data_IF_100601306308
#
_entry.id   IF_100601306308
#
_cell.length_a   1.000
_cell.length_b   1.000
_cell.length_c   1.000
_cell.angle_alpha   90.00
_cell.angle_beta   90.00
_cell.angle_gamma   90.00
#
_symmetry.space_group_name_H-M   'P 1'
#
loop_
_entity.id
_entity.type
_entity.pdbx_description
1 polymer ?
#
# COMPACT_ATOMS: atom_id res chain seq x y z
N UNK A 1 -3.44 95.67 59.83
CA UNK A 1 -4.32 95.78 60.31
C UNK A 1 -5.37 94.64 61.02
N UNK A 2 -4.88 93.14 61.33
CA UNK A 2 -5.71 92.80 61.80
C UNK A 2 -5.10 91.79 63.12
N UNK A 3 -5.68 92.13 64.23
CA UNK A 3 -5.03 91.58 65.22
C UNK A 3 -6.45 90.22 66.06
N UNK A 4 -6.11 89.41 66.81
CA UNK A 4 -5.55 88.75 67.50
C UNK A 4 -5.96 87.39 67.97
N UNK A 5 -6.44 86.36 69.01
CA UNK A 5 -5.27 85.66 69.25
C UNK A 5 -6.36 84.03 69.79
N UNK A 6 -5.24 82.98 69.61
CA UNK A 6 -4.97 81.90 71.10
C UNK A 6 -5.17 80.46 70.37
N UNK A 7 -3.73 79.82 70.46
CA UNK A 7 -2.99 79.90 71.92
C UNK A 7 -3.99 78.15 71.70
N UNK A 8 -3.11 76.89 72.04
CA UNK A 8 -2.78 76.13 72.66
C UNK A 8 -1.76 75.46 72.19
N UNK A 9 -0.55 74.98 72.76
CA UNK A 9 0.28 73.98 72.70
C UNK A 9 -0.29 72.42 73.14
N UNK A 10 0.83 71.95 72.45
CA UNK A 10 0.66 70.26 73.13
C UNK A 10 0.82 69.21 71.43
N UNK A 11 1.62 68.28 71.45
CA UNK A 11 2.47 68.18 72.37
C UNK A 11 3.51 67.23 71.17
N UNK A 12 4.54 67.05 71.44
CA UNK A 12 6.10 66.42 71.27
C UNK A 12 5.88 65.03 71.01
N UNK A 13 6.33 64.30 69.78
CA UNK A 13 7.22 63.22 69.73
C UNK A 13 7.77 63.21 68.58
N UNK A 14 9.58 63.43 68.57
CA UNK A 14 10.45 62.75 68.01
C UNK A 14 10.55 61.74 67.60
N UNK A 15 10.88 61.20 66.59
CA UNK A 15 12.16 60.27 66.47
C UNK A 15 12.57 60.07 64.91
N UNK A 16 13.49 59.38 64.54
CA UNK A 16 14.32 59.63 63.12
C UNK A 16 14.41 57.87 62.88
N UNK A 17 14.26 57.62 61.70
CA UNK A 17 14.43 55.74 60.87
C UNK A 17 14.60 55.97 59.75
N UNK A 18 15.99 55.86 59.27
CA UNK A 18 16.54 55.72 58.24
C UNK A 18 16.40 53.53 56.99
N UNK A 19 16.15 53.74 56.31
CA UNK A 19 16.65 52.37 55.71
C UNK A 19 15.74 51.60 55.65
N UNK A 20 14.95 50.72 54.47
CA UNK A 20 15.99 49.64 53.49
C UNK A 20 15.05 49.50 52.40
N UNK A 21 15.78 49.55 51.24
CA UNK A 21 15.47 48.79 49.55
C UNK A 21 15.87 47.34 50.02
N UNK A 22 13.85 46.84 50.40
CA UNK A 22 14.28 45.56 50.06
C UNK A 22 14.55 44.56 48.77
N UNK A 23 15.87 44.66 48.54
CA UNK A 23 16.07 44.21 46.97
C UNK A 23 15.68 42.22 47.88
N UNK A 24 14.16 41.97 46.91
CA UNK A 24 13.67 40.46 46.48
C UNK A 24 14.76 40.00 45.47
N UNK A 25 15.24 38.82 45.72
CA UNK A 25 15.90 38.50 44.14
C UNK A 25 14.90 37.91 43.62
N UNK A 26 14.32 38.03 42.52
CA UNK A 26 13.44 37.20 41.71
C UNK A 26 14.11 35.78 41.73
N UNK A 27 13.56 34.77 42.74
CA UNK A 27 13.86 33.61 42.21
C UNK A 27 13.55 32.93 40.92
N UNK A 28 14.37 32.99 39.69
CA UNK A 28 14.21 32.63 38.27
C UNK A 28 13.94 30.99 38.86
N UNK A 29 12.82 30.90 38.24
CA UNK A 29 11.77 29.56 39.04
C UNK A 29 12.38 28.86 37.97
N UNK A 30 13.28 27.62 38.30
CA UNK A 30 13.52 26.65 37.56
C UNK A 30 12.60 26.33 36.36
N UNK A 31 12.59 26.51 34.88
CA UNK A 31 11.37 25.89 34.26
C UNK A 31 11.77 24.55 34.12
N UNK A 32 10.62 23.63 35.11
CA UNK A 32 10.66 22.19 35.08
C UNK A 32 10.78 21.59 33.55
N UNK A 33 12.26 21.32 33.05
CA UNK A 33 12.02 20.45 31.99
C UNK A 33 11.65 18.96 31.71
N UNK A 34 11.30 18.76 32.73
CA UNK A 34 11.33 17.14 33.00
C UNK A 34 9.58 17.02 32.05
N UNK A 35 8.59 17.90 32.32
CA UNK A 35 7.58 17.59 31.58
C UNK A 35 7.78 17.71 30.27
N UNK A 36 8.69 18.31 29.44
CA UNK A 36 9.04 18.63 28.17
C UNK A 36 9.65 17.28 27.77
N UNK A 37 10.51 16.71 28.68
CA UNK A 37 10.94 15.61 28.11
C UNK A 37 10.45 14.06 27.59
N UNK A 38 9.40 14.15 28.58
CA UNK A 38 8.13 13.07 28.43
C UNK A 38 7.38 13.12 27.11
N UNK A 39 7.08 14.26 26.99
CA UNK A 39 7.07 14.15 25.53
C UNK A 39 7.35 14.01 24.50
N UNK A 40 9.14 14.38 24.66
CA UNK A 40 9.58 13.98 23.61
C UNK A 40 9.79 12.38 23.21
N UNK A 41 9.90 11.47 24.42
CA UNK A 41 9.88 10.11 24.25
C UNK A 41 8.85 9.53 23.62
N UNK A 42 7.59 10.09 23.99
CA UNK A 42 6.04 9.82 23.35
C UNK A 42 6.22 9.91 21.85
N UNK A 43 6.82 10.99 21.34
CA UNK A 43 6.74 11.11 20.01
C UNK A 43 7.86 10.47 19.13
N UNK A 44 8.96 10.29 19.94
CA UNK A 44 10.24 9.11 19.12
C UNK A 44 9.68 7.72 19.31
N UNK A 45 9.02 7.53 20.58
CA UNK A 45 8.40 5.98 20.45
C UNK A 45 7.56 6.38 19.20
N UNK A 46 6.49 7.05 19.06
CA UNK A 46 5.69 7.12 17.94
C UNK A 46 6.25 7.13 16.65
N UNK A 47 7.15 7.73 16.12
CA UNK A 47 8.25 8.55 15.05
C UNK A 47 8.75 6.15 14.72
N UNK A 48 9.45 6.08 16.32
CA UNK A 48 10.41 4.70 15.48
C UNK A 48 8.99 3.34 15.42
N UNK A 49 7.70 3.65 15.71
CA UNK A 49 6.45 3.08 14.98
C UNK A 49 6.10 2.95 13.69
N UNK A 50 6.35 4.03 13.55
CA UNK A 50 6.58 4.52 11.43
C UNK A 50 7.34 4.21 10.89
N UNK A 51 8.59 4.09 11.37
CA UNK A 51 9.62 3.35 10.64
C UNK A 51 9.87 2.64 10.67
N UNK A 52 9.22 1.09 11.29
CA UNK A 52 9.10 0.29 11.66
C UNK A 52 8.06 -1.15 10.75
N UNK A 53 7.80 -0.16 9.67
CA UNK A 53 6.45 -0.40 8.41
C UNK A 53 7.74 -1.84 7.88
N UNK A 54 7.47 -2.88 7.90
CA UNK A 54 8.52 -4.24 7.28
C UNK A 54 7.25 -3.59 6.09
N UNK A 55 8.79 -3.48 4.71
CA UNK A 55 7.41 -3.19 3.29
C UNK A 55 6.90 -4.83 2.91
N UNK A 56 5.66 -4.49 2.95
CA UNK A 56 5.21 -5.86 2.84
C UNK A 56 5.18 -5.71 1.64
N UNK A 57 5.02 -6.47 0.95
CA UNK A 57 4.77 -6.72 -0.81
C UNK A 57 3.39 -6.22 -1.15
N UNK A 58 3.38 -5.04 -1.85
CA UNK A 58 1.36 -4.78 -1.94
C UNK A 58 1.12 -5.92 -3.11
N UNK A 59 -0.02 -6.59 -2.92
CA UNK A 59 -0.22 -7.54 -3.69
C UNK A 59 -1.82 -7.67 -4.05
N UNK A 60 -1.93 -8.00 -5.45
CA UNK A 60 -3.41 -8.05 -6.29
C UNK A 60 -3.52 -9.40 -6.54
N UNK A 61 -4.61 -9.87 -6.45
CA UNK A 61 -4.97 -11.34 -6.88
C UNK A 61 -6.05 -11.02 -7.61
N UNK A 62 -6.64 -12.02 -8.66
CA UNK A 62 -7.68 -12.11 -9.78
C UNK A 62 -7.33 -13.29 -9.53
N UNK A 63 -8.73 -13.66 -10.84
CA UNK A 63 -9.18 -15.43 -11.21
C UNK A 63 -9.59 -15.32 -12.44
N UNK A 64 -9.14 -16.09 -13.65
CA UNK A 64 -9.29 -16.64 -14.73
C UNK A 64 -10.64 -17.04 -14.67
N UNK A 65 -11.75 -16.38 -14.75
CA UNK A 65 -13.13 -16.59 -14.84
C UNK A 65 -14.24 -16.98 -16.42
N UNK A 66 -13.34 -16.03 -17.00
CA UNK A 66 -14.21 -15.80 -18.46
C UNK A 66 -13.69 -17.09 -19.38
N UNK A 67 -14.17 -17.92 -19.73
CA UNK A 67 -13.83 -19.09 -20.98
C UNK A 67 -14.35 -19.02 -22.21
N UNK A 68 -13.53 -18.74 -23.39
CA UNK A 68 -14.14 -18.73 -24.98
C UNK A 68 -15.21 -19.89 -25.43
N UNK A 69 -15.80 -19.54 -26.10
CA UNK A 69 -16.79 -20.88 -26.12
C UNK A 69 -16.23 -22.19 -26.67
N UNK A 70 -15.07 -22.79 -26.47
CA UNK A 70 -14.44 -23.83 -26.41
C UNK A 70 -14.61 -24.33 -25.22
N UNK A 71 -14.36 -23.68 -24.20
CA UNK A 71 -14.48 -24.37 -22.94
C UNK A 71 -15.30 -23.35 -21.94
N UNK A 72 -16.38 -22.60 -22.42
CA UNK A 72 -17.36 -22.13 -21.85
C UNK A 72 -18.20 -23.59 -20.83
N UNK A 73 -18.48 -24.69 -21.66
CA UNK A 73 -18.92 -25.59 -20.96
C UNK A 73 -18.25 -26.31 -19.13
N UNK A 74 -16.84 -26.35 -18.88
CA UNK A 74 -15.94 -26.34 -18.12
C UNK A 74 -16.86 -25.25 -16.88
N UNK A 75 -16.00 -25.60 -15.54
CA UNK A 75 -16.53 -25.02 -14.67
C UNK A 75 -15.77 -23.99 -14.25
N UNK A 76 -15.63 -22.31 -14.12
CA UNK A 76 -14.64 -21.79 -13.90
C UNK A 76 -14.70 -21.61 -12.23
N UNK A 77 -13.63 -21.13 -11.68
CA UNK A 77 -12.06 -20.84 -12.34
C UNK A 77 -11.47 -21.40 -13.04
N UNK A 78 -10.73 -21.22 -14.25
CA UNK A 78 -9.66 -22.21 -15.22
C UNK A 78 -8.78 -21.65 -13.98
N UNK A 79 -8.09 -20.54 -13.22
CA UNK A 79 -6.44 -20.15 -13.05
C UNK A 79 -7.11 -18.94 -11.89
N UNK A 80 -6.17 -18.82 -11.16
CA UNK A 80 -5.60 -17.11 -10.44
C UNK A 80 -4.56 -17.10 -11.12
N UNK A 81 -4.69 -15.37 -10.71
CA UNK A 81 -3.13 -14.85 -11.07
C UNK A 81 -2.88 -13.87 -10.16
N UNK A 82 -2.30 -13.60 -9.58
CA UNK A 82 -1.35 -13.19 -8.46
C UNK A 82 -0.38 -11.94 -8.97
N UNK A 83 -0.02 -10.72 -8.34
CA UNK A 83 0.53 -9.32 -8.66
C UNK A 83 1.41 -9.20 -7.51
N UNK A 84 2.72 -9.06 -6.70
CA UNK A 84 3.19 -9.01 -5.83
C UNK A 84 4.32 -8.07 -6.08
N UNK A 85 3.83 -6.39 -6.00
CA UNK A 85 4.69 -5.45 -6.24
C UNK A 85 5.73 -4.81 -5.13
N UNK A 86 7.48 -4.90 -5.56
CA UNK A 86 8.07 -4.54 -4.63
C UNK A 86 9.26 -3.76 -5.65
N UNK A 87 8.82 -2.23 -4.99
CA UNK A 87 9.34 -0.83 -5.64
C UNK A 87 8.53 -1.30 -6.84
N UNK A 88 9.52 -1.39 -8.50
CA UNK A 88 8.79 -1.27 -9.36
C UNK A 88 9.13 -2.77 -10.17
N UNK A 89 9.31 -3.25 -9.50
CA UNK A 89 9.24 -5.03 -10.25
C UNK A 89 8.58 -5.70 -9.57
N UNK A 90 7.43 -5.86 -10.21
CA UNK A 90 5.88 -6.91 -10.11
C UNK A 90 6.64 -8.35 -10.20
N UNK A 91 6.43 -9.31 -9.49
CA UNK A 91 6.27 -10.66 -10.20
C UNK A 91 4.77 -11.44 -9.86
N UNK A 92 4.55 -11.63 -11.08
CA UNK A 92 3.22 -12.16 -11.35
C UNK A 92 3.06 -13.35 -11.51
N UNK A 93 2.32 -14.60 -11.10
CA UNK A 93 2.33 -15.82 -10.77
C UNK A 93 1.01 -16.60 -11.17
N UNK A 94 0.71 -17.23 -12.22
CA UNK A 94 -0.39 -17.92 -12.16
C UNK A 94 -0.82 -19.49 -11.99
N UNK A 95 -1.24 -19.51 -11.58
CA UNK A 95 -2.12 -20.97 -11.00
C UNK A 95 -3.20 -22.00 -11.54
N UNK A 96 -2.75 -22.59 -12.58
CA UNK A 96 -4.04 -23.55 -12.49
C UNK A 96 -5.14 -23.99 -11.45
N UNK A 97 -6.36 -24.37 -11.88
CA UNK A 97 -7.09 -24.61 -10.70
C UNK A 97 -7.36 -26.33 -11.13
N UNK A 98 -7.89 -26.64 -10.01
CA UNK A 98 -7.30 -28.26 -10.19
C UNK A 98 -8.33 -28.67 -11.61
N UNK A 99 -8.09 -29.79 -12.45
CA UNK A 99 -8.69 -30.05 -13.28
C UNK A 99 -8.22 -28.99 -14.60
N UNK A 100 -7.41 -28.28 -14.80
CA UNK A 100 -6.82 -27.90 -15.46
C UNK A 100 -5.17 -27.22 -15.78
N UNK A 101 -4.49 -26.74 -16.61
CA UNK A 101 -3.16 -26.70 -17.03
C UNK A 101 -3.13 -25.61 -17.69
N UNK A 102 -1.80 -24.64 -17.90
CA UNK A 102 -1.73 -23.82 -18.91
C UNK A 102 -0.08 -24.51 -20.40
N UNK A 103 -0.64 -23.96 -21.22
CA UNK A 103 0.38 -24.65 -22.04
C UNK A 103 0.30 -24.36 -23.54
N UNK A 104 1.26 -24.28 -24.64
CA UNK A 104 1.46 -24.10 -25.85
C UNK A 104 2.11 -22.86 -25.81
N UNK A 105 1.75 -22.11 -27.08
CA UNK A 105 1.55 -20.81 -27.52
C UNK A 105 0.67 -20.03 -26.43
N UNK A 106 1.43 -18.26 -26.56
CA UNK A 106 1.13 -18.02 -25.44
C UNK A 106 -0.19 -18.34 -24.19
N UNK A 107 0.65 -19.38 -23.17
CA UNK A 107 0.32 -20.08 -22.05
C UNK A 107 -0.54 -19.49 -21.26
N UNK A 108 0.14 -18.34 -21.18
CA UNK A 108 -0.43 -16.96 -20.16
C UNK A 108 0.39 -15.79 -21.04
N UNK A 109 -1.20 -14.83 -20.39
CA UNK A 109 -0.66 -13.15 -21.34
C UNK A 109 -0.80 -12.33 -20.13
N UNK A 110 -0.65 -11.11 -20.10
CA UNK A 110 -1.12 -9.88 -19.49
C UNK A 110 -0.54 -8.71 -20.07
N UNK A 111 -1.88 -8.01 -19.94
CA UNK A 111 -1.27 -6.56 -20.43
C UNK A 111 -0.93 -5.69 -19.25
N UNK A 112 0.52 -5.25 -19.31
CA UNK A 112 1.61 -4.71 -18.58
C UNK A 112 1.19 -3.11 -18.62
N UNK A 113 0.74 -2.46 -18.09
CA UNK A 113 0.58 -0.96 -17.34
C UNK A 113 1.57 -0.35 -17.42
N UNK A 114 2.48 -0.52 -18.23
CA UNK A 114 3.48 0.48 -18.81
C UNK A 114 4.26 1.00 -20.26
N UNK A 115 4.93 1.77 -19.97
CA UNK A 115 5.36 2.30 -21.75
C UNK A 115 5.98 1.93 -22.44
N UNK A 116 7.12 0.93 -21.65
CA UNK A 116 8.18 0.33 -21.37
C UNK A 116 8.57 -0.09 -20.07
N UNK A 117 9.05 -1.73 -19.81
CA UNK A 117 9.61 -2.90 -19.38
C UNK A 117 10.88 -3.65 -19.40
N UNK A 118 11.14 -5.07 -18.67
CA UNK A 118 11.95 -5.66 -19.02
C UNK A 118 10.76 -7.04 -18.43
N UNK A 119 11.22 -7.97 -18.82
CA UNK A 119 10.25 -9.28 -18.18
C UNK A 119 11.88 -10.55 -17.72
N UNK A 120 11.46 -11.07 -17.19
CA UNK A 120 12.16 -12.47 -16.48
C UNK A 120 11.42 -13.46 -16.21
N UNK A 121 12.02 -14.82 -16.37
CA UNK A 121 11.02 -15.84 -16.23
C UNK A 121 11.80 -15.97 -14.65
N UNK A 122 10.90 -16.59 -13.21
CA UNK A 122 11.24 -16.89 -12.02
C UNK A 122 11.11 -18.35 -11.83
N UNK A 123 9.93 -18.71 -12.23
CA UNK A 123 9.70 -20.75 -12.37
C UNK A 123 8.73 -20.97 -13.84
N UNK A 124 9.16 -21.49 -14.65
CA UNK A 124 8.40 -22.37 -15.71
C UNK A 124 9.30 -23.52 -16.57
N UNK A 125 9.04 -24.81 -16.25
CA UNK A 125 9.69 -26.11 -16.75
C UNK A 125 10.03 -25.91 -18.00
N UNK A 126 8.69 -25.45 -18.82
CA UNK A 126 7.77 -25.54 -19.92
C UNK A 126 8.67 -24.58 -20.91
N UNK A 127 9.05 -23.18 -20.22
CA UNK A 127 9.18 -21.97 -21.03
C UNK A 127 9.90 -22.04 -22.35
N UNK A 128 9.46 -21.07 -23.28
CA UNK A 128 10.06 -21.22 -24.20
C UNK A 128 10.46 -19.74 -24.79
N UNK A 129 9.64 -18.89 -24.48
CA UNK A 129 9.98 -16.94 -24.95
C UNK A 129 8.88 -16.67 -24.25
N UNK A 130 9.50 -14.94 -24.49
CA UNK A 130 8.19 -13.74 -24.00
C UNK A 130 8.29 -13.22 -25.63
N UNK A 131 6.77 -13.04 -25.72
CA UNK A 131 5.87 -12.61 -26.93
C UNK A 131 5.11 -11.78 -26.67
N UNK A 132 4.33 -11.02 -27.65
CA UNK A 132 3.06 -10.09 -27.23
C UNK A 132 1.91 -10.97 -28.32
N UNK A 133 0.94 -10.58 -28.56
CA UNK A 133 0.10 -11.24 -29.24
C UNK A 133 -1.70 -10.85 -28.94
N UNK A 134 -2.74 -11.06 -30.10
CA UNK A 134 -4.34 -11.38 -30.00
C UNK A 134 -4.19 -12.70 -29.54
N UNK A 135 -4.89 -12.93 -28.67
CA UNK A 135 -5.25 -14.00 -27.83
C UNK A 135 -6.84 -14.13 -28.57
N UNK A 136 -7.15 -15.69 -28.68
CA UNK A 136 -8.50 -15.65 -29.29
C UNK A 136 -9.81 -15.39 -28.46
N UNK A 137 -10.96 -14.42 -28.76
CA UNK A 137 -11.64 -13.92 -27.95
C UNK A 137 -11.60 -12.69 -27.24
N UNK A 138 -10.18 -12.67 -26.36
CA UNK A 138 -9.42 -12.10 -25.38
C UNK A 138 -8.76 -10.95 -25.66
N UNK A 139 -8.64 -10.32 -27.02
CA UNK A 139 -7.78 -9.33 -27.42
C UNK A 139 -6.27 -9.63 -27.21
N UNK A 140 -5.32 -8.10 -27.52
CA UNK A 140 -4.36 -8.15 -27.85
C UNK A 140 -3.31 -8.11 -26.54
N UNK A 141 -2.44 -8.80 -25.77
CA UNK A 141 -1.89 -8.48 -24.43
C UNK A 141 0.00 -7.77 -25.02
N UNK A 142 0.14 -7.20 -24.22
CA UNK A 142 1.80 -6.89 -24.91
C UNK A 142 2.46 -7.48 -23.87
N UNK A 143 2.25 -8.61 -23.36
CA UNK A 143 3.50 -9.74 -23.06
C UNK A 143 2.95 -10.77 -23.02
N UNK A 144 2.73 -12.31 -23.65
CA UNK A 144 2.84 -13.01 -23.75
C UNK A 144 3.63 -14.13 -23.39
N UNK A 145 3.68 -15.29 -22.41
CA UNK A 145 4.87 -16.51 -22.19
C UNK A 145 4.63 -17.19 -23.08
N UNK A 146 5.32 -18.12 -23.36
CA UNK A 146 4.97 -18.75 -23.91
C UNK A 146 5.67 -20.24 -23.65
N UNK A 147 5.10 -21.60 -23.88
CA UNK A 147 5.77 -22.93 -23.33
C UNK A 147 5.74 -23.73 -24.66
N UNK A 148 6.34 -24.48 -24.79
CA UNK A 148 6.47 -25.99 -25.49
C UNK A 148 5.62 -26.59 -25.45
N UNK A 149 5.56 -27.27 -26.87
CA UNK A 149 4.08 -27.51 -27.30
C UNK A 149 3.23 -28.67 -26.36
N UNK A 150 1.83 -28.46 -26.47
CA UNK A 150 1.07 -29.48 -26.03
C UNK A 150 0.78 -30.01 -24.35
N UNK A 151 0.47 -30.85 -24.41
CA UNK A 151 -0.69 -31.47 -22.91
C UNK A 151 1.04 -31.85 -22.72
N UNK A 152 2.17 -32.23 -22.80
CA UNK A 152 3.32 -33.29 -22.34
C UNK A 152 3.92 -31.73 -21.88
N UNK A 153 4.22 -30.68 -21.98
CA UNK A 153 4.76 -29.02 -21.63
C UNK A 153 3.76 -28.67 -20.70
N UNK A 154 2.97 -28.97 -20.43
CA UNK A 154 1.34 -28.16 -19.68
C UNK A 154 1.85 -28.22 -18.46
N UNK A 155 1.73 -26.64 -17.88
CA UNK A 155 2.28 -26.23 -16.15
C UNK A 155 0.95 -26.34 -15.37
N UNK A 156 1.30 -26.43 -14.06
CA UNK A 156 0.04 -26.04 -13.07
C UNK A 156 0.54 -24.37 -12.26
N UNK A 157 1.90 -24.20 -12.84
CA UNK A 157 2.22 -22.60 -12.24
C UNK A 157 3.26 -22.32 -12.98
N UNK A 158 2.88 -21.08 -13.66
CA UNK A 158 4.10 -20.17 -14.28
C UNK A 158 4.05 -18.34 -13.34
N UNK A 159 5.10 -18.43 -13.13
CA UNK A 159 5.75 -17.13 -12.49
C UNK A 159 6.86 -16.45 -12.85
N UNK A 160 6.56 -15.65 -13.56
CA UNK A 160 7.40 -14.41 -13.90
C UNK A 160 7.62 -12.99 -13.34
N UNK A 161 8.63 -11.69 -13.55
CA UNK A 161 8.45 -11.11 -13.39
C UNK A 161 8.29 -9.48 -14.60
N UNK A 162 8.36 -8.51 -14.18
CA UNK A 162 7.90 -7.10 -15.09
C UNK A 162 8.59 -6.17 -13.88
N UNK A 163 9.96 -5.25 -14.85
CA UNK A 163 10.01 -4.41 -14.41
C UNK A 163 9.77 -2.83 -15.17
N UNK A 164 9.25 -2.58 -14.12
CA UNK A 164 8.80 -1.24 -15.05
C UNK A 164 9.87 -0.21 -15.04
N UNK A 165 10.63 0.38 -16.57
CA UNK A 165 11.62 1.11 -16.90
C UNK A 165 10.67 2.28 -17.29
N UNK A 166 9.56 2.79 -17.33
CA UNK A 166 8.94 3.97 -17.90
C UNK A 166 9.40 5.03 -16.80
N UNK A 167 9.02 5.90 -17.02
CA UNK A 167 9.17 7.45 -16.05
C UNK A 167 8.00 7.68 -15.48
N UNK A 168 6.78 6.85 -15.50
CA UNK A 168 5.95 6.87 -14.63
C UNK A 168 5.81 5.50 -13.73
N UNK A 169 6.02 5.60 -12.51
CA UNK A 169 5.78 4.83 -11.63
C UNK A 169 4.38 3.51 -11.01
N UNK A 170 4.40 2.33 -10.59
CA UNK A 170 3.18 2.17 -10.80
C UNK A 170 3.44 1.94 -9.00
N UNK A 171 2.03 2.89 -8.56
CA UNK A 171 2.19 3.10 -7.00
C UNK A 171 1.29 2.09 -6.35
N UNK A 172 0.39 0.87 -7.48
CA UNK A 172 0.17 -0.25 -6.39
C UNK A 172 0.46 -1.54 -7.53
N UNK A 173 0.22 -2.72 -6.59
CA UNK A 173 0.00 -4.42 -7.71
C UNK A 173 -1.26 -4.19 -8.63
N UNK A 174 -2.54 -3.55 -8.26
CA UNK A 174 -3.28 -3.44 -8.76
C UNK A 174 -2.79 -2.57 -10.02
N UNK A 175 -2.29 -1.05 -10.35
CA UNK A 175 -1.86 -0.97 -11.44
C UNK A 175 -0.55 -1.42 -11.84
N UNK A 176 -0.22 -2.38 -11.85
CA UNK A 176 0.58 -3.22 -12.88
C UNK A 176 0.25 -3.70 -13.88
N UNK A 177 -1.27 -4.23 -14.20
CA UNK A 177 -1.75 -4.74 -14.86
C UNK A 177 -2.99 -3.37 -15.27
N UNK A 178 -3.26 -3.46 -16.57
CA UNK A 178 -4.43 -2.52 -17.64
C UNK A 178 -5.10 -3.36 -18.25
N UNK A 179 -6.72 -2.90 -17.80
CA UNK A 179 -7.30 -3.92 -18.80
C UNK A 179 -7.22 -3.19 -20.76
N UNK A 180 -6.95 -4.45 -21.56
CA UNK A 180 -7.20 -4.14 -22.82
C UNK A 180 -8.03 -3.64 -23.48
N UNK A 181 -8.58 -3.76 -24.88
CA UNK A 181 -9.32 -3.50 -25.53
C UNK A 181 -10.84 -4.22 -25.22
N UNK A 182 -10.66 -5.21 -24.57
CA UNK A 182 -11.42 -6.27 -25.00
C UNK A 182 -12.03 -6.44 -23.08
N UNK A 183 -11.57 -5.36 -22.05
CA UNK A 183 -11.59 -5.60 -21.03
C UNK A 183 -11.17 -6.60 -20.50
N UNK A 184 -9.85 -7.36 -20.39
CA UNK A 184 -8.83 -8.23 -20.17
C UNK A 184 -7.52 -7.43 -19.80
N UNK A 185 -7.45 -7.82 -18.62
CA UNK A 185 -5.72 -7.45 -18.18
C UNK A 185 -4.42 -8.90 -18.20
N UNK A 186 -5.21 -10.31 -17.88
CA UNK A 186 -4.51 -11.41 -18.06
C UNK A 186 -5.29 -12.49 -18.10
N UNK A 187 -4.63 -13.00 -19.37
CA UNK A 187 -5.71 -14.53 -19.82
C UNK A 187 -4.34 -15.43 -19.59
N UNK A 188 -5.19 -17.16 -19.66
CA UNK A 188 -4.68 -18.15 -20.12
C UNK A 188 -4.90 -19.18 -21.13
N UNK A 189 -4.03 -19.63 -21.92
CA UNK A 189 -4.46 -20.84 -22.59
C UNK A 189 -4.63 -21.85 -21.43
N UNK A 190 -6.15 -22.42 -21.57
CA UNK A 190 -6.32 -23.48 -20.81
C UNK A 190 -6.91 -24.81 -21.50
N UNK A 191 -5.62 -25.96 -20.81
CA UNK A 191 -5.79 -27.64 -20.99
C UNK A 191 -6.26 -27.76 -19.87
N UNK A 192 -7.84 -28.66 -20.41
CA UNK A 192 -8.57 -29.19 -19.23
C UNK A 192 -8.10 -30.60 -19.51
N UNK A 193 -8.23 -31.12 -17.87
CA UNK A 193 -7.78 -32.66 -17.69
C UNK A 193 -8.43 -33.55 -16.50
N UNK A 194 -10.01 -32.83 -16.72
CA UNK A 194 -10.69 -33.16 -15.18
C UNK A 194 -11.55 -34.16 -15.57
N UNK A 195 -11.74 -34.59 -17.08
CA UNK A 195 -12.79 -35.30 -17.58
C UNK A 195 -12.34 -36.25 -18.27
N UNK A 196 -10.65 -36.27 -18.79
CA UNK A 196 -10.38 -36.87 -19.67
C UNK A 196 -10.28 -36.72 -21.43
N UNK A 197 -10.86 -35.94 -21.23
CA UNK A 197 -10.95 -35.19 -22.96
C UNK A 197 -9.94 -34.32 -23.03
N UNK A 198 -9.54 -34.33 -24.13
CA UNK A 198 -8.32 -33.47 -24.27
C UNK A 198 -9.12 -32.50 -25.55
N UNK A 199 -9.34 -31.67 -24.27
CA UNK A 199 -9.61 -29.74 -25.18
C UNK A 199 -9.47 -28.94 -24.65
N UNK A 200 -8.76 -27.42 -25.14
CA UNK A 200 -8.14 -26.76 -25.06
C UNK A 200 -9.26 -25.42 -25.39
N UNK A 201 -8.37 -24.22 -24.59
CA UNK A 201 -9.41 -22.90 -24.94
C UNK A 201 -8.66 -21.68 -24.11
N UNK A 202 -8.89 -20.76 -24.47
CA UNK A 202 -8.63 -19.24 -23.33
C UNK A 202 -9.50 -18.77 -22.87
N UNK A 203 -9.00 -18.52 -21.28
CA UNK A 203 -9.53 -17.70 -20.23
C UNK A 203 -9.23 -16.18 -19.87
N UNK A 204 -9.77 -15.36 -19.63
CA UNK A 204 -9.19 -14.21 -19.32
C UNK A 204 -10.06 -13.71 -18.03
N UNK A 205 -9.35 -12.99 -17.31
CA UNK A 205 -9.93 -12.52 -16.23
C UNK A 205 -11.40 -11.33 -16.16
N UNK A 206 -12.24 -11.55 -15.92
CA UNK A 206 -13.52 -10.64 -16.09
C UNK A 206 -13.03 -9.66 -14.72
N UNK A 207 -13.17 -8.26 -15.10
CA UNK A 207 -13.09 -7.02 -13.65
C UNK A 207 -12.49 -7.85 -12.33
N UNK A 208 -11.14 -7.12 -12.45
CA UNK A 208 -11.01 -7.24 -11.06
C UNK A 208 -10.60 -6.05 -10.50
N UNK A 209 -11.91 -5.62 -9.81
CA UNK A 209 -11.80 -4.51 -9.12
C UNK A 209 -11.75 -4.22 -7.67
N UNK A 210 -10.54 -3.84 -6.94
CA UNK A 210 -9.64 -3.14 -5.94
C UNK A 210 -10.54 -4.10 -4.95
N UNK A 211 -9.54 -4.35 -4.02
CA UNK A 211 -9.50 -4.09 -2.79
C UNK A 211 -8.39 -3.62 -2.26
N UNK A 212 -7.33 -3.02 -1.89
CA UNK A 212 -6.00 -2.56 -0.70
C UNK A 212 -6.49 -1.62 0.33
N UNK A 213 -8.08 -2.25 0.76
CA UNK A 213 -7.98 -1.41 1.74
C UNK A 213 -7.70 -1.29 3.55
N UNK A 214 -6.44 -2.37 3.24
CA UNK A 214 -5.65 -2.45 4.20
C UNK A 214 -4.86 -1.00 4.69
N UNK A 215 -4.20 -0.43 3.51
CA UNK A 215 -3.65 0.80 4.07
C UNK A 215 -4.33 1.87 4.35
N UNK A 216 -5.63 2.15 3.46
CA UNK A 216 -6.65 3.18 4.01
C UNK A 216 -7.05 2.93 5.55
N UNK A 217 -7.41 1.92 5.44
CA UNK A 217 -7.94 1.49 6.93
C UNK A 217 -7.04 1.59 8.27
N UNK A 218 -5.68 1.08 7.92
CA UNK A 218 -4.51 1.35 8.99
C UNK A 218 -4.25 2.72 9.12
N UNK A 219 -4.08 3.59 8.10
CA UNK A 219 -3.96 5.01 8.16
C UNK A 219 -5.41 5.72 8.57
N UNK A 220 -6.31 5.37 8.64
CA UNK A 220 -7.33 6.13 9.36
C UNK A 220 -7.54 5.44 10.55
N UNK A 221 -7.52 4.59 10.89
CA UNK A 221 -7.29 3.77 12.48
C UNK A 221 -6.31 4.44 12.93
N UNK A 222 -5.29 4.79 12.74
CA UNK A 222 -3.72 5.47 13.45
C UNK A 222 -4.52 7.07 12.96
N UNK A 223 -4.99 7.63 12.01
CA UNK A 223 -5.53 8.71 12.80
C UNK A 223 -6.68 9.29 13.30
N UNK A 224 -7.42 7.99 13.32
CA UNK A 224 -8.65 8.41 14.77
C UNK A 224 -8.21 8.28 15.68
N UNK A 225 -7.22 6.99 16.11
CA UNK A 225 -6.20 6.77 17.17
C UNK A 225 -5.42 7.99 17.77
N UNK A 226 -4.77 8.51 17.36
CA UNK A 226 -4.14 9.33 17.75
C UNK A 226 -5.22 11.18 18.08
N UNK A 227 -6.62 10.83 16.86
CA UNK A 227 -7.49 12.30 17.52
C UNK A 227 -8.10 11.38 18.75
N UNK A 228 -8.03 10.59 19.12
CA UNK A 228 -8.95 10.03 20.16
C UNK A 228 -7.89 10.65 21.34
N UNK A 229 -6.90 9.93 21.52
CA UNK A 229 -5.86 10.55 22.03
C UNK A 229 -5.97 11.84 22.22
N UNK A 230 -5.57 12.93 21.40
CA UNK A 230 -5.61 14.26 21.55
C UNK A 230 -6.83 14.97 22.23
N UNK A 231 -7.66 14.00 21.79
CA UNK A 231 -9.31 14.99 22.40
C UNK A 231 -9.18 14.54 24.36
N UNK A 232 -8.42 13.08 24.86
CA UNK A 232 -8.58 12.94 26.23
C UNK A 232 -7.50 14.01 26.76
N UNK A 233 -6.48 14.31 26.30
CA UNK A 233 -5.42 15.43 26.66
C UNK A 233 -5.99 16.77 26.62
N UNK A 234 -6.63 17.19 25.78
CA UNK A 234 -6.96 18.70 25.58
C UNK A 234 -8.01 19.03 26.33
N UNK A 235 -9.09 17.88 26.90
CA UNK A 235 -10.01 18.35 28.19
C UNK A 235 -9.78 18.25 29.47
N UNK A 236 -8.49 18.49 29.37
CA UNK A 236 -8.76 18.67 30.91
C UNK A 236 -7.03 20.16 31.12
N UNK A 237 -8.27 21.26 30.97
CA UNK A 237 -8.24 22.38 31.27
C UNK A 237 -9.88 22.79 31.86
#
# INVERSE_FOLDING_TARGET
MDQDPNRTEGSLTLWQGSCSLSNQPQQIGEINNMNKLKYIAAVLIALAGLGLQQAKADTFNSVLNFGNSAISGFPAPYGTVSVSLVGQTATITFTAANGYLFGDGSSVGVNVNASSFSEAIVTDAAFSGFSSGNVDGLGQFNLTIDNHDGFAQAVSTITFTVTNTSLTPWLSAANVLAFNNKHFDAEGHIFIIADQTILTGFAGENGAGVPDGGTTVMLLGAALGALGMARRFCLKT
#
